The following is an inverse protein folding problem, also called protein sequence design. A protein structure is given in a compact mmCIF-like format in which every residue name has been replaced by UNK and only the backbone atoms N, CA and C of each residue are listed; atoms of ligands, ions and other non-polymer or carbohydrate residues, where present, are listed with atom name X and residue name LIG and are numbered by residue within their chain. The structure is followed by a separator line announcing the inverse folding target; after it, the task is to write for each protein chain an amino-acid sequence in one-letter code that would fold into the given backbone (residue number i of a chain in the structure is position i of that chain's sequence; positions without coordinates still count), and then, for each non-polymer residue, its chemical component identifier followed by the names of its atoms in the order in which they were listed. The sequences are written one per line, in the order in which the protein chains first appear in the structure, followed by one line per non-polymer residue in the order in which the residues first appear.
data_IF_887089901654
#
_entry.id   IF_887089901654
#
_cell.length_a   1.000
_cell.length_b   1.000
_cell.length_c   1.000
_cell.angle_alpha   90.00
_cell.angle_beta   90.00
_cell.angle_gamma   90.00
#
_symmetry.space_group_name_H-M   'P 1'
#
loop_
_entity.id
_entity.type
_entity.pdbx_description
1 polymer ?
#
# COMPACT_ATOMS: atom_id res chain seq x y z
N UNK A 1 7.89 15.52 -12.12
CA UNK A 1 7.29 14.46 -13.40
C UNK A 1 7.87 14.13 -14.51
N UNK A 2 7.64 13.10 -15.48
CA UNK A 2 7.90 13.08 -16.80
C UNK A 2 7.17 12.92 -17.76
N UNK A 3 6.94 13.95 -19.07
CA UNK A 3 5.92 13.62 -19.98
C UNK A 3 6.71 12.92 -21.08
N UNK A 4 6.54 11.89 -21.75
CA UNK A 4 6.93 11.27 -22.69
C UNK A 4 6.14 11.17 -23.94
N UNK A 5 6.00 11.78 -25.11
CA UNK A 5 5.37 11.34 -26.41
C UNK A 5 5.80 10.89 -27.64
N UNK A 6 4.82 9.94 -27.76
CA UNK A 6 5.99 9.15 -29.01
C UNK A 6 5.08 9.56 -30.20
N UNK A 7 5.70 9.12 -31.38
CA UNK A 7 5.50 9.28 -33.07
C UNK A 7 6.34 9.23 -33.87
N UNK A 8 5.86 9.24 -35.44
CA UNK A 8 7.14 9.51 -36.55
C UNK A 8 7.17 10.31 -37.11
N UNK A 9 6.37 11.28 -36.27
CA UNK A 9 7.02 12.84 -37.23
C UNK A 9 7.78 13.27 -36.19
N UNK A 10 8.75 13.63 -36.01
CA UNK A 10 9.80 14.53 -34.74
C UNK A 10 9.33 15.78 -34.75
N UNK A 11 8.83 16.63 -36.03
CA UNK A 11 8.02 17.96 -35.30
C UNK A 11 6.88 17.91 -34.53
N UNK A 12 6.00 17.20 -34.11
CA UNK A 12 4.77 16.73 -33.81
C UNK A 12 5.17 16.57 -32.78
N UNK A 13 6.45 15.10 -32.08
CA UNK A 13 6.70 14.74 -31.20
C UNK A 13 7.19 15.83 -30.25
N UNK A 14 7.95 17.06 -31.11
CA UNK A 14 8.94 17.54 -29.93
C UNK A 14 7.68 18.69 -29.42
N UNK A 15 7.05 19.46 -30.78
CA UNK A 15 5.49 20.22 -30.04
C UNK A 15 4.60 19.72 -29.13
N UNK A 16 4.26 18.51 -29.44
CA UNK A 16 3.45 17.96 -28.57
C UNK A 16 3.80 17.54 -27.02
N UNK A 17 5.38 17.20 -26.97
CA UNK A 17 6.04 16.88 -25.53
C UNK A 17 5.89 18.36 -25.09
N UNK A 18 6.84 19.69 -25.48
CA UNK A 18 6.30 20.64 -25.25
C UNK A 18 4.81 21.55 -24.94
N UNK A 19 4.01 21.21 -25.35
CA UNK A 19 2.78 21.19 -25.00
C UNK A 19 2.03 20.67 -23.83
N UNK A 20 2.73 19.67 -23.74
CA UNK A 20 2.32 18.92 -22.71
C UNK A 20 2.46 19.01 -21.45
N UNK A 21 4.53 19.27 -21.17
CA UNK A 21 4.36 19.77 -20.30
C UNK A 21 4.67 21.08 -19.69
N UNK A 22 4.13 22.06 -20.68
CA UNK A 22 3.61 23.46 -20.59
C UNK A 22 2.57 23.31 -19.41
N UNK A 23 1.54 22.62 -20.52
CA UNK A 23 0.18 22.33 -19.52
C UNK A 23 0.07 21.62 -17.95
N UNK A 24 0.90 20.71 -17.80
CA UNK A 24 1.25 19.79 -16.88
C UNK A 24 1.90 21.33 -15.45
N UNK A 25 2.93 21.72 -15.76
CA UNK A 25 3.26 22.28 -15.34
C UNK A 25 2.05 24.01 -14.95
N UNK A 26 1.39 24.23 -15.81
CA UNK A 26 0.02 25.22 -15.30
C UNK A 26 -0.75 24.65 -14.54
N UNK A 27 -1.09 23.80 -14.51
CA UNK A 27 -1.81 23.38 -13.41
C UNK A 27 -1.11 22.45 -12.53
N UNK A 28 -0.05 22.54 -11.81
CA UNK A 28 0.66 21.75 -10.90
C UNK A 28 0.04 22.07 -9.60
N UNK A 29 -0.04 22.94 -9.04
CA UNK A 29 -0.88 23.30 -7.91
C UNK A 29 -2.17 23.12 -8.05
N UNK A 30 -3.09 22.39 -9.15
CA UNK A 30 -4.20 21.97 -8.91
C UNK A 30 -4.41 20.39 -8.68
N UNK A 31 -2.69 20.13 -8.61
CA UNK A 31 -2.90 18.38 -7.86
C UNK A 31 -3.80 18.29 -6.54
N UNK A 32 -4.25 17.59 -6.74
CA UNK A 32 -4.93 16.90 -4.84
C UNK A 32 -4.52 15.62 -5.13
N UNK A 33 -5.05 14.72 -3.88
CA UNK A 33 -5.14 13.55 -3.40
C UNK A 33 -6.65 13.29 -3.40
N UNK A 34 -7.06 11.95 -4.01
CA UNK A 34 -8.66 11.26 -4.45
C UNK A 34 -9.17 11.65 -3.28
N UNK A 35 -8.47 11.55 -1.95
CA UNK A 35 -9.59 11.62 -0.53
C UNK A 35 -8.87 12.25 0.17
N UNK A 36 -8.97 12.94 1.14
CA UNK A 36 -8.49 14.05 2.24
C UNK A 36 -7.50 13.06 2.69
N UNK A 37 -6.70 13.74 2.55
CA UNK A 37 -4.88 13.42 3.34
C UNK A 37 -4.55 13.91 4.84
N UNK A 38 -4.13 12.95 5.52
CA UNK A 38 -3.94 13.41 6.90
C UNK A 38 -2.71 12.63 7.34
N UNK A 39 -2.01 12.90 8.54
CA UNK A 39 -0.83 12.15 9.02
C UNK A 39 -1.86 10.89 9.87
N UNK A 40 -1.45 9.76 10.08
CA UNK A 40 -1.58 8.41 10.40
C UNK A 40 -2.92 8.37 11.61
N UNK A 41 -2.13 9.68 13.02
CA UNK A 41 -2.95 9.69 14.00
C UNK A 41 -4.29 10.16 13.85
N UNK A 42 -4.65 11.32 12.82
CA UNK A 42 -5.89 11.99 12.54
C UNK A 42 -6.43 10.83 11.98
N UNK A 43 -5.96 10.41 11.05
CA UNK A 43 -6.67 9.33 10.33
C UNK A 43 -7.42 8.53 10.83
N UNK A 44 -6.62 7.68 12.15
CA UNK A 44 -7.26 6.93 12.88
C UNK A 44 -8.49 7.68 14.21
N UNK A 45 -8.32 8.63 14.51
CA UNK A 45 -8.85 9.53 15.36
C UNK A 45 -10.25 9.83 14.38
N UNK A 46 -10.54 10.17 13.12
CA UNK A 46 -11.44 10.41 12.29
C UNK A 46 -12.37 9.01 12.23
N UNK A 47 -11.93 8.04 11.85
CA UNK A 47 -12.30 6.98 11.76
C UNK A 47 -12.96 5.99 12.93
N UNK A 48 -12.35 6.48 13.80
CA UNK A 48 -12.75 5.84 15.46
C UNK A 48 -14.56 6.68 15.95
N UNK A 49 -13.84 8.16 15.75
CA UNK A 49 -14.65 9.13 15.96
C UNK A 49 -16.45 8.95 14.94
N UNK A 50 -16.31 8.31 13.28
CA UNK A 50 -17.05 8.36 12.42
C UNK A 50 -18.32 7.13 12.88
N UNK A 51 -19.35 6.90 12.35
CA UNK A 51 -20.41 5.96 12.45
C UNK A 51 -20.86 5.44 10.89
N UNK A 52 -20.03 5.96 10.07
CA UNK A 52 -19.81 5.59 8.88
C UNK A 52 -19.12 3.83 8.70
N UNK A 53 -19.64 3.23 8.04
CA UNK A 53 -18.77 1.57 8.13
C UNK A 53 -19.03 0.80 6.30
N UNK A 54 -17.97 0.28 6.15
CA UNK A 54 -16.69 0.28 6.85
C UNK A 54 -16.20 1.96 6.27
N UNK A 55 -15.41 2.24 7.21
CA UNK A 55 -14.48 3.59 7.08
C UNK A 55 -12.90 2.81 6.36
N UNK A 56 -12.40 3.33 5.56
CA UNK A 56 -11.49 3.55 5.10
C UNK A 56 -10.16 4.06 5.01
N UNK A 57 -8.82 3.60 5.13
CA UNK A 57 -7.69 4.48 5.71
C UNK A 57 -6.82 3.61 4.54
N UNK A 58 -6.03 4.40 3.50
CA UNK A 58 -4.83 4.70 2.90
C UNK A 58 -3.81 4.53 3.62
N UNK A 59 -3.14 3.20 3.61
CA UNK A 59 -1.93 3.82 4.09
C UNK A 59 -0.78 3.69 2.94
N UNK A 60 -0.45 4.79 2.95
CA UNK A 60 0.20 5.33 1.20
C UNK A 60 1.87 5.09 1.43
N UNK A 61 2.35 5.38 2.32
CA UNK A 61 3.77 5.25 2.51
C UNK A 61 4.78 4.24 2.07
N UNK A 62 3.70 2.65 2.29
CA UNK A 62 4.61 1.49 1.74
C UNK A 62 3.37 0.80 1.26
N UNK A 63 2.97 1.13 0.39
CA UNK A 63 2.07 0.96 -1.34
C UNK A 63 2.63 -0.26 -1.90
N UNK A 64 2.48 -1.21 -2.29
CA UNK A 64 2.92 -2.21 -3.17
C UNK A 64 2.59 -1.90 -4.69
N UNK A 65 1.27 -1.63 -4.74
CA UNK A 65 1.22 -0.92 -6.08
C UNK A 65 1.84 0.78 -6.54
N UNK A 66 2.67 1.19 -5.76
CA UNK A 66 3.30 2.21 -5.72
C UNK A 66 5.18 1.99 -5.64
N UNK A 67 5.28 0.19 -5.60
CA UNK A 67 6.56 0.18 -5.19
C UNK A 67 7.23 -0.20 -4.26
N UNK A 68 6.38 -0.03 -3.36
CA UNK A 68 6.48 -0.38 -2.11
C UNK A 68 6.68 -1.73 -1.65
N UNK A 69 7.37 -2.34 -0.47
CA UNK A 69 7.91 -3.66 -0.27
C UNK A 69 6.72 -4.11 0.23
N UNK A 70 5.52 -3.34 1.22
CA UNK A 70 4.61 -3.88 1.49
C UNK A 70 4.61 -4.70 3.02
N UNK A 71 5.93 -4.65 3.41
CA UNK A 71 6.47 -5.37 4.61
C UNK A 71 6.37 -4.27 5.79
N UNK A 72 6.67 -3.18 5.68
CA UNK A 72 6.97 -1.59 6.59
C UNK A 72 5.94 -1.91 7.88
N UNK A 73 6.21 -2.05 8.84
CA UNK A 73 5.65 -2.43 10.39
C UNK A 73 5.26 -0.95 10.94
N UNK A 74 5.73 0.38 10.40
CA UNK A 74 5.36 1.69 11.03
C UNK A 74 4.02 2.00 11.56
N UNK A 75 3.31 1.63 10.20
CA UNK A 75 1.51 1.51 10.41
C UNK A 75 0.92 0.36 11.70
N UNK A 76 1.61 -0.52 11.44
CA UNK A 76 1.12 -1.81 12.59
C UNK A 76 1.32 -1.50 13.33
N UNK A 77 2.73 -0.79 14.11
CA UNK A 77 3.33 -0.65 15.52
C UNK A 77 2.63 0.46 16.37
N UNK A 78 1.86 1.04 15.33
CA UNK A 78 1.40 2.30 15.84
C UNK A 78 0.08 2.32 16.09
N UNK A 79 -1.04 1.43 15.09
CA UNK A 79 -2.00 0.85 14.81
C UNK A 79 -1.88 -0.09 16.97
N UNK A 80 -1.70 -0.79 17.13
CA UNK A 80 -1.75 -1.75 17.73
C UNK A 80 -1.41 -0.93 19.40
N UNK A 81 -0.73 0.04 19.38
CA UNK A 81 -0.85 0.93 20.31
C UNK A 81 -1.84 1.72 20.76
N UNK A 82 -2.67 1.96 19.90
CA UNK A 82 -3.69 2.73 20.10
C UNK A 82 -5.04 2.01 21.06
N UNK A 83 -5.38 2.89 22.26
CA UNK A 83 -5.96 2.44 23.34
C UNK A 83 -7.37 1.94 22.79
N UNK A 84 -8.21 2.72 22.03
CA UNK A 84 -9.06 2.35 21.22
C UNK A 84 -9.36 0.96 20.85
N UNK A 85 -8.76 -0.09 20.86
CA UNK A 85 -8.36 -1.28 19.87
C UNK A 85 -8.19 -2.53 20.85
N UNK A 86 -7.62 -2.18 22.18
CA UNK A 86 -6.97 -2.59 23.30
C UNK A 86 -8.07 -3.75 23.50
N UNK A 87 -9.22 -3.80 23.72
CA UNK A 87 -10.21 -4.20 24.06
C UNK A 87 -11.14 -4.84 22.65
N UNK A 88 -11.72 -6.23 23.21
CA UNK A 88 -12.52 -6.78 22.20
C UNK A 88 -13.93 -6.14 21.59
N UNK A 89 -14.29 -5.46 22.39
CA UNK A 89 -15.58 -4.49 22.12
C UNK A 89 -15.12 -3.21 21.67
N UNK A 90 -13.73 -2.83 21.49
CA UNK A 90 -13.88 -1.42 20.62
C UNK A 90 -14.42 -1.70 18.83
N UNK A 91 -14.30 -0.60 18.29
CA UNK A 91 -14.45 -0.54 17.01
C UNK A 91 -13.28 -1.70 16.29
N UNK A 92 -14.37 -2.64 15.38
CA UNK A 92 -13.33 -3.66 14.76
C UNK A 92 -12.55 -3.17 13.50
N UNK A 93 -10.84 -3.34 13.72
CA UNK A 93 -10.22 -2.83 12.72
C UNK A 93 -9.52 -3.73 11.75
N UNK A 94 -9.63 -4.24 10.66
CA UNK A 94 -9.13 -4.79 9.18
C UNK A 94 -7.92 -4.40 9.15
N UNK A 95 -6.75 -4.62 9.41
CA UNK A 95 -5.34 -3.98 8.82
C UNK A 95 -5.04 -4.92 7.51
N UNK A 96 -5.10 -5.10 6.42
CA UNK A 96 -4.61 -5.45 4.96
C UNK A 96 -3.44 -5.18 4.32
N UNK A 97 -2.10 -5.76 4.31
CA UNK A 97 -2.10 -7.00 5.44
C UNK A 97 -0.29 -7.01 5.56
N UNK A 98 -0.03 -7.64 6.08
CA UNK A 98 1.71 -7.50 6.68
C UNK A 98 2.23 -9.12 6.25
N UNK A 99 3.28 -9.34 5.50
CA UNK A 99 4.04 -10.35 5.50
C UNK A 99 4.73 -11.07 7.05
N UNK A 100 4.06 -12.62 6.93
CA UNK A 100 4.84 -13.12 8.53
C UNK A 100 5.03 -14.52 8.19
N UNK A 101 5.85 -15.54 7.03
CA UNK A 101 5.63 -16.74 7.26
C UNK A 101 5.63 -17.37 8.52
N UNK A 102 6.94 -17.05 9.43
CA UNK A 102 6.40 -17.32 10.83
C UNK A 102 4.98 -17.58 12.10
N UNK A 103 3.92 -16.10 11.23
CA UNK A 103 3.12 -16.02 11.75
C UNK A 103 2.01 -16.57 11.06
N UNK A 104 2.22 -17.00 10.10
CA UNK A 104 1.22 -18.17 9.40
C UNK A 104 2.03 -19.59 9.96
N UNK A 105 2.78 -20.23 9.81
CA UNK A 105 3.31 -21.57 10.49
C UNK A 105 2.91 -21.62 12.09
N UNK A 106 3.24 -20.59 13.11
CA UNK A 106 2.47 -20.43 13.97
C UNK A 106 0.99 -20.59 14.40
N UNK A 107 -0.01 -20.02 13.48
CA UNK A 107 -1.32 -19.94 13.62
C UNK A 107 -1.91 -21.45 12.75
N UNK A 108 -0.92 -22.08 12.36
CA UNK A 108 -0.92 -23.40 11.65
C UNK A 108 -1.09 -24.49 12.63
N UNK A 109 -0.17 -24.38 14.11
CA UNK A 109 0.37 -24.99 15.30
C UNK A 109 -0.61 -24.79 15.78
N UNK A 110 -1.20 -23.64 15.78
CA UNK A 110 -1.91 -23.34 16.92
C UNK A 110 -3.13 -23.49 17.02
N UNK A 111 -3.90 -23.78 15.54
CA UNK A 111 -5.38 -23.88 15.45
C UNK A 111 -6.42 -22.90 15.08
N UNK A 112 -7.26 -23.00 14.43
CA UNK A 112 -8.30 -22.04 14.61
C UNK A 112 -8.74 -21.89 15.98
N UNK A 113 -9.05 -20.89 16.65
CA UNK A 113 -9.19 -19.94 18.31
C UNK A 113 -7.59 -20.12 19.00
N UNK A 114 -7.18 -21.20 18.84
CA UNK A 114 -5.83 -21.34 19.49
C UNK A 114 -5.13 -19.94 19.49
N UNK A 115 -3.75 -19.90 19.95
CA UNK A 115 -3.00 -18.53 20.60
C UNK A 115 -1.81 -18.73 19.52
N UNK A 116 -1.63 -17.49 19.03
CA UNK A 116 -0.50 -17.86 18.10
C UNK A 116 0.87 -16.46 18.29
N UNK A 117 1.98 -16.47 18.57
CA UNK A 117 2.85 -15.61 18.71
C UNK A 117 3.89 -15.76 17.38
N UNK A 118 4.52 -14.79 16.37
CA UNK A 118 5.85 -14.21 15.57
C UNK A 118 6.17 -12.89 15.64
N UNK A 119 6.63 -12.56 14.32
CA UNK A 119 7.47 -11.66 14.37
C UNK A 119 6.46 -11.36 13.08
N UNK A 120 6.21 -10.24 12.40
CA UNK A 120 5.79 -10.09 11.24
C UNK A 120 6.65 -8.49 10.76
N UNK A 121 6.34 -8.48 9.54
CA UNK A 121 6.77 -7.27 8.39
C UNK A 121 8.81 -6.85 8.84
N UNK A 122 9.11 -5.97 8.04
CA UNK A 122 10.36 -5.51 8.38
C UNK A 122 11.63 -6.55 7.93
N UNK A 123 11.18 -7.46 7.37
CA UNK A 123 12.61 -8.72 7.32
C UNK A 123 13.16 -8.21 5.86
N UNK A 124 13.05 -7.24 4.89
CA UNK A 124 13.90 -6.90 4.38
C UNK A 124 13.93 -5.18 4.51
N UNK A 125 12.94 -4.52 4.95
CA UNK A 125 13.23 -3.04 4.76
C UNK A 125 12.69 -2.93 6.65
N UNK A 126 13.73 -2.98 7.30
CA UNK A 126 13.71 -2.51 8.64
C UNK A 126 14.41 -0.96 8.85
N UNK A 127 14.27 0.04 8.14
CA UNK A 127 14.33 1.75 7.89
C UNK A 127 13.79 1.95 8.70
N UNK A 128 12.54 2.05 8.68
CA UNK A 128 11.59 2.71 9.16
C UNK A 128 10.89 2.15 10.25
N UNK A 129 10.92 1.18 11.05
CA UNK A 129 10.45 0.12 12.07
C UNK A 129 10.58 -1.17 12.20
N UNK A 130 11.14 -1.78 13.27
CA UNK A 130 11.61 -2.97 13.14
C UNK A 130 10.63 -3.80 13.41
N UNK A 131 10.62 -5.32 12.86
CA UNK A 131 9.63 -5.91 12.45
C UNK A 131 8.79 -6.08 14.47
N UNK A 132 7.66 -6.24 14.15
CA UNK A 132 6.50 -6.42 15.13
C UNK A 132 6.33 -7.91 15.83
N UNK A 133 6.42 -7.72 16.48
CA UNK A 133 5.81 -8.98 17.69
C UNK A 133 4.26 -8.71 17.82
N UNK A 134 3.60 -9.12 16.69
CA UNK A 134 2.40 -10.01 16.99
C UNK A 134 1.99 -11.03 18.28
N UNK A 135 0.52 -10.92 18.54
CA UNK A 135 0.10 -11.98 19.32
C UNK A 135 -1.57 -11.87 19.73
N UNK A 136 -1.73 -12.92 19.53
CA UNK A 136 -3.57 -12.93 19.20
C UNK A 136 -4.06 -14.21 18.69
N UNK A 137 -5.27 -14.45 18.76
CA UNK A 137 -6.30 -15.42 18.38
C UNK A 137 -6.16 -15.52 16.90
N UNK A 138 -5.81 -17.17 16.36
CA UNK A 138 -6.14 -17.38 15.04
C UNK A 138 -7.76 -17.33 14.68
N UNK A 139 -7.83 -16.50 13.99
CA UNK A 139 -9.10 -16.38 13.63
C UNK A 139 -9.51 -17.38 12.13
N UNK A 140 -8.41 -17.24 11.52
CA UNK A 140 -8.31 -18.74 10.32
C UNK A 140 -7.11 -18.42 9.97
N UNK A 141 -6.41 -19.47 9.32
CA UNK A 141 -5.71 -20.00 8.12
C UNK A 141 -5.70 -20.54 7.08
N UNK A 142 -4.58 -20.76 6.00
CA UNK A 142 -4.70 -21.25 4.88
C UNK A 142 -4.12 -22.50 5.27
N UNK A 143 -5.28 -23.50 4.76
CA UNK A 143 -5.08 -24.61 4.82
C UNK A 143 -3.78 -25.19 3.82
N UNK A 144 -2.89 -26.12 4.32
CA UNK A 144 -2.01 -27.27 3.90
C UNK A 144 -2.31 -27.33 2.46
N UNK A 145 -1.50 -27.10 1.16
CA UNK A 145 -2.12 -27.99 0.09
C UNK A 145 -1.03 -28.97 -0.27
N UNK A 146 -1.37 -30.37 0.15
CA UNK A 146 -1.32 -31.30 0.14
C UNK A 146 -0.11 -32.00 -1.47
N UNK A 147 -0.59 -30.96 -2.32
CA UNK A 147 -0.45 -31.19 -3.70
C UNK A 147 0.82 -30.16 -4.10
N UNK A 148 1.51 -29.96 -3.57
CA UNK A 148 2.69 -29.25 -4.51
C UNK A 148 4.18 -30.02 -4.93
N UNK A 149 4.05 -31.24 -5.32
CA UNK A 149 4.66 -32.28 -6.09
C UNK A 149 4.37 -32.86 -7.38
N UNK A 150 3.23 -32.42 -8.06
CA UNK A 150 2.66 -33.10 -9.16
C UNK A 150 1.82 -32.14 -9.72
N UNK A 151 2.33 -31.02 -10.62
CA UNK A 151 1.49 -30.78 -11.65
C UNK A 151 2.01 -29.99 -12.80
N UNK A 152 2.74 -30.78 -13.79
CA UNK A 152 3.25 -30.58 -15.06
C UNK A 152 1.90 -30.17 -15.97
N UNK A 153 1.21 -29.02 -15.28
CA UNK A 153 0.41 -28.32 -16.29
C UNK A 153 1.37 -27.65 -17.16
N UNK A 154 0.65 -27.45 -18.53
CA UNK A 154 1.32 -26.49 -19.66
C UNK A 154 0.80 -25.47 -19.95
N UNK A 155 0.02 -24.98 -18.72
CA UNK A 155 -1.02 -23.50 -18.34
C UNK A 155 0.19 -22.62 -17.54
N UNK A 156 -0.02 -21.35 -18.63
CA UNK A 156 1.39 -20.30 -17.35
C UNK A 156 0.52 -20.55 -15.99
N UNK A 157 2.08 -20.46 -15.11
CA UNK A 157 2.08 -21.13 -13.69
C UNK A 157 0.61 -20.37 -13.10
N UNK A 158 -0.31 -20.80 -12.70
CA UNK A 158 -1.34 -20.30 -11.86
C UNK A 158 -0.68 -19.90 -11.07
N UNK A 159 -0.77 -18.15 -10.37
CA UNK A 159 -0.50 -17.60 -9.57
C UNK A 159 -0.82 -17.95 -8.12
N UNK A 160 0.12 -18.84 -7.54
CA UNK A 160 -0.39 -19.62 -6.52
C UNK A 160 -0.89 -18.24 -5.33
N UNK A 161 -1.93 -18.19 -4.67
CA UNK A 161 -2.01 -17.04 -3.86
C UNK A 161 -1.56 -17.24 -2.64
N UNK A 162 -0.92 -16.37 -2.00
CA UNK A 162 -0.49 -16.94 -1.24
C UNK A 162 -1.07 -17.37 0.25
N UNK A 163 -0.51 -18.48 1.40
CA UNK A 163 -1.09 -18.63 2.51
C UNK A 163 -0.95 -17.38 3.33
N UNK A 164 -2.14 -17.50 4.14
CA UNK A 164 -2.69 -16.23 5.06
C UNK A 164 -2.72 -16.71 5.99
N UNK A 165 -2.82 -15.95 7.47
CA UNK A 165 -3.56 -16.25 8.59
C UNK A 165 -4.15 -14.91 9.12
N UNK A 166 -5.21 -15.19 9.51
CA UNK A 166 -5.74 -13.59 10.53
C UNK A 166 -5.99 -14.09 11.86
N UNK A 167 -4.95 -12.90 12.50
CA UNK A 167 -4.31 -12.89 13.99
C UNK A 167 -5.81 -11.53 14.99
N UNK A 168 -6.18 -11.97 15.66
CA UNK A 168 -7.15 -11.02 16.50
C UNK A 168 -6.59 -10.79 17.22
N UNK A 169 -5.98 -8.93 17.81
CA UNK A 169 -5.45 -8.98 19.01
C UNK A 169 -6.04 -7.55 19.46
N UNK A 170 -7.15 -7.60 20.87
CA UNK A 170 -7.98 -6.61 21.04
C UNK A 170 -9.38 -6.86 20.02
N UNK A 171 -9.64 -5.89 19.17
CA UNK A 171 -10.43 -5.63 18.23
C UNK A 171 -9.77 -5.55 16.87
N UNK A 172 -8.42 -5.90 16.78
CA UNK A 172 -7.60 -5.37 15.52
C UNK A 172 -7.79 -7.02 15.21
N UNK A 173 -8.02 -7.05 13.23
CA UNK A 173 -7.78 -8.59 13.01
C UNK A 173 -6.72 -8.29 11.77
N UNK A 174 -5.69 -8.39 12.29
CA UNK A 174 -4.16 -8.64 10.81
C UNK A 174 -4.31 -9.70 10.00
N UNK A 175 -4.21 -9.52 8.92
CA UNK A 175 -4.08 -10.31 7.87
C UNK A 175 -2.33 -10.40 7.38
N UNK A 176 -1.80 -11.69 7.83
CA UNK A 176 -0.47 -11.76 7.78
C UNK A 176 -0.51 -12.87 6.70
N UNK A 177 0.65 -12.55 5.60
CA UNK A 177 0.60 -13.81 4.50
C UNK A 177 2.07 -14.03 4.58
N UNK A 178 2.49 -14.85 3.60
CA UNK A 178 3.74 -15.49 3.12
C UNK A 178 4.33 -14.45 2.32
N UNK A 179 3.65 -14.03 1.60
CA UNK A 179 3.92 -12.25 1.10
C UNK A 179 3.34 -11.42 1.13
N UNK A 180 3.35 -10.23 0.71
CA UNK A 180 2.63 -9.06 0.75
C UNK A 180 1.45 -9.20 -0.89
N UNK A 181 0.28 -9.58 -0.16
CA UNK A 181 -0.25 -9.71 -0.95
C UNK A 181 -1.60 -8.74 -0.54
N UNK A 182 -2.49 -8.35 -2.18
CA UNK A 182 -4.11 -8.44 -1.76
C UNK A 182 -4.50 -9.04 -1.27
N UNK A 183 -5.20 -9.15 0.33
CA UNK A 183 -5.92 -10.14 0.75
C UNK A 183 -7.05 -10.41 -0.23
N UNK A 184 -7.30 -12.13 -0.41
CA UNK A 184 -8.29 -12.74 -0.72
C UNK A 184 -9.09 -13.06 0.39
N UNK A 185 -10.16 -12.48 1.02
CA UNK A 185 -10.78 -12.84 2.30
C UNK A 185 -12.16 -13.58 1.83
N UNK A 186 -11.76 -14.05 0.97
CA UNK A 186 -13.39 -15.26 0.40
C UNK A 186 -13.14 -16.69 1.51
N UNK A 187 -13.97 -17.28 2.17
CA UNK A 187 -13.99 -18.45 3.04
C UNK A 187 -13.05 -18.43 4.13
N UNK A 188 -12.61 -17.09 4.55
CA UNK A 188 -11.85 -16.49 6.02
C UNK A 188 -13.27 -16.47 7.16
N UNK A 189 -14.22 -16.41 6.80
CA UNK A 189 -15.31 -15.60 7.53
C UNK A 189 -15.58 -14.18 7.94
N UNK A 190 -14.51 -13.83 7.67
CA UNK A 190 -14.40 -12.08 7.53
C UNK A 190 -15.12 -11.57 6.60
N UNK A 191 -16.02 -10.93 7.11
CA UNK A 191 -17.09 -9.72 5.64
C UNK A 191 -16.16 -8.41 5.93
N UNK A 192 -15.47 -7.55 4.65
CA UNK A 192 -15.20 -6.82 5.26
C UNK A 192 -16.35 -5.34 5.37
N UNK A 193 -17.33 -5.76 4.79
CA UNK A 193 -18.59 -4.91 4.61
C UNK A 193 -19.50 -4.51 6.41
N UNK A 194 -18.86 -5.33 7.00
CA UNK A 194 -19.21 -5.20 8.62
C UNK A 194 -17.89 -4.78 9.97
N UNK A 195 -17.04 -4.58 9.03
CA UNK A 195 -15.72 -3.84 9.80
C UNK A 195 -16.27 -2.36 9.35
N UNK A 196 -16.01 -2.28 11.42
CA UNK A 196 -16.23 -0.83 11.04
C UNK A 196 -14.70 0.19 10.90
N UNK A 197 -13.57 -0.28 10.30
CA UNK A 197 -12.52 0.48 10.04
C UNK A 197 -11.28 -0.90 9.08
N UNK A 198 -11.33 -0.06 7.81
CA UNK A 198 -10.33 -1.34 7.05
C UNK A 198 -9.29 0.03 6.87
N UNK A 199 -8.20 -0.76 7.74
CA UNK A 199 -6.82 -0.27 6.37
C UNK A 199 -5.78 -1.06 5.37
N UNK A 200 -5.69 -0.28 4.81
CA UNK A 200 -5.20 -1.15 3.14
C UNK A 200 -3.79 -0.28 2.87
N UNK A 201 -2.88 -1.22 2.13
CA UNK A 201 -1.50 -0.74 2.06
C UNK A 201 -1.42 -0.23 0.67
N UNK A 202 -2.76 0.94 0.51
CA UNK A 202 -2.96 1.27 -1.15
C UNK A 202 -2.44 2.91 -0.91
N UNK A 203 -2.18 3.78 -1.99
CA UNK A 203 -2.03 4.96 -2.22
C UNK A 203 -3.35 5.01 -2.82
N UNK A 204 -4.60 4.68 -3.88
CA UNK A 204 -5.38 4.99 -4.32
C UNK A 204 -6.27 3.47 -4.19
N UNK A 205 -7.60 3.50 -3.64
CA UNK A 205 -8.22 2.32 -3.40
C UNK A 205 -8.55 1.33 -4.48
N UNK A 206 -8.54 -0.18 -5.29
CA UNK A 206 -9.10 -0.36 -6.27
C UNK A 206 -10.67 -0.86 -6.09
N UNK A 207 -11.16 -0.67 -7.27
CA UNK A 207 -13.17 -1.09 -7.38
C UNK A 207 -13.22 -1.78 -5.87
N UNK A 208 -12.53 -3.12 -5.10
CA UNK A 208 -13.58 -3.47 -4.61
C UNK A 208 -13.27 -2.77 -3.12
N UNK A 209 -12.23 -2.04 -2.85
CA UNK A 209 -12.25 -1.44 -1.50
C UNK A 209 -13.14 0.05 -1.83
N UNK A 210 -13.31 0.74 -2.96
CA UNK A 210 -13.71 1.75 -3.49
C UNK A 210 -15.15 1.70 -3.19
N UNK A 211 -15.83 0.61 -4.27
CA UNK A 211 -17.07 0.28 -4.10
C UNK A 211 -17.68 0.31 -2.99
N UNK A 212 -17.13 -0.67 -1.94
CA UNK A 212 -17.55 -0.89 -0.57
C UNK A 212 -17.56 0.54 1.02
N UNK A 213 -16.70 1.54 0.25
CA UNK A 213 -16.23 2.67 1.43
C UNK A 213 -17.61 3.59 1.65
N UNK A 214 -18.09 3.17 2.56
CA UNK A 214 -18.86 4.39 3.56
C UNK A 214 -18.39 5.79 3.21
N UNK A 215 -16.83 5.71 3.69
CA UNK A 215 -15.75 7.01 4.02
C UNK A 215 -14.45 6.91 3.93
N UNK A 216 -13.63 7.43 3.84
CA UNK A 216 -12.19 7.26 3.46
C UNK A 216 -11.64 8.23 3.45
N UNK A 217 -10.45 8.20 3.86
CA UNK A 217 -9.62 8.88 4.43
C UNK A 217 -7.40 8.49 3.37
N UNK A 218 -6.91 9.07 3.30
CA UNK A 218 -5.50 8.38 2.96
C UNK A 218 -4.61 9.17 3.88
N UNK A 219 -4.38 8.28 4.33
CA UNK A 219 -2.53 8.66 5.34
C UNK A 219 -1.67 8.41 5.10
N UNK A 220 -1.00 9.53 5.21
CA UNK A 220 0.46 10.11 5.07
C UNK A 220 1.55 9.41 6.15
N UNK A 221 1.29 8.02 6.05
CA UNK A 221 2.95 7.24 6.78
C UNK A 221 4.00 6.86 6.33
N UNK A 222 5.03 6.62 7.06
CA UNK A 222 6.61 5.89 6.33
C UNK A 222 6.74 4.86 5.46
N UNK A 223 6.94 4.84 4.46
CA UNK A 223 7.90 3.90 3.56
C UNK A 223 8.07 4.54 2.49
N UNK A 224 9.00 3.35 1.78
CA UNK A 224 9.26 4.10 0.66
C UNK A 224 8.84 3.90 -0.64
N UNK A 225 7.51 4.75 -0.47
CA UNK A 225 6.77 5.07 -1.19
C UNK A 225 6.10 6.73 -0.53
N UNK A 226 6.50 6.61 0.73
CA UNK A 226 6.56 8.29 1.43
C UNK A 226 6.48 9.12 0.60
N UNK A 227 4.71 10.08 0.72
CA UNK A 227 4.05 11.06 0.12
C UNK A 227 4.00 12.71 0.26
N UNK A 228 4.64 12.64 1.81
CA UNK A 228 5.46 13.63 2.62
C UNK A 228 6.88 14.47 2.20
N UNK A 229 6.71 14.69 0.58
CA UNK A 229 7.65 14.99 0.05
C UNK A 229 8.41 15.97 0.82
N UNK A 230 8.24 16.81 1.37
CA UNK A 230 8.69 17.47 2.47
C UNK A 230 9.94 17.06 3.47
N UNK A 231 9.43 15.87 3.48
CA UNK A 231 9.95 15.54 5.13
C UNK A 231 11.27 14.27 4.45
N UNK A 232 11.37 13.87 3.13
CA UNK A 232 12.22 12.98 2.81
C UNK A 232 13.73 13.46 2.75
N UNK A 233 14.52 12.37 3.53
CA UNK A 233 16.09 12.90 3.45
C UNK A 233 16.64 12.98 2.09
N UNK A 234 16.22 14.14 1.05
CA UNK A 234 16.56 14.45 -0.16
C UNK A 234 18.32 14.58 0.30
N UNK A 235 18.99 13.62 -1.09
CA UNK A 235 20.99 14.07 -0.70
C UNK A 235 21.32 14.08 -2.26
N UNK A 236 20.64 14.35 -3.44
CA UNK A 236 20.97 14.54 -4.45
C UNK A 236 19.69 15.01 -5.36
N UNK A 237 18.86 15.78 -4.74
CA UNK A 237 17.92 16.68 -5.61
C UNK A 237 18.80 17.86 -6.25
N UNK A 238 18.33 17.93 -7.31
CA UNK A 238 19.06 19.38 -7.71
C UNK A 238 17.78 20.20 -7.75
N UNK A 239 17.85 21.71 -6.83
CA UNK A 239 17.30 22.43 -6.74
C UNK A 239 17.15 23.97 -7.66
N UNK A 240 16.63 24.85 -7.71
CA UNK A 240 14.80 24.47 -7.23
C UNK A 240 14.05 23.17 -8.04
N UNK A 241 13.31 22.89 -7.39
CA UNK A 241 12.12 21.99 -7.93
C UNK A 241 10.66 21.95 -7.07
N UNK A 242 9.56 22.07 -7.78
CA UNK A 242 8.62 21.78 -7.36
C UNK A 242 7.89 20.75 -6.93
N UNK A 243 7.54 20.25 -5.62
CA UNK A 243 6.71 21.14 -4.73
C UNK A 243 7.96 21.80 -3.96
N UNK A 244 8.98 21.52 -3.75
CA UNK A 244 10.04 21.71 -2.77
C UNK A 244 10.29 23.57 -2.65
N UNK A 245 10.13 23.46 -3.62
CA UNK A 245 10.36 25.10 -3.77
C UNK A 245 9.02 25.96 -4.98
N UNK A 246 8.40 26.12 -3.61
CA UNK A 246 6.78 26.36 -4.26
C UNK A 246 6.78 27.64 -5.14
N UNK A 247 7.68 28.54 -4.82
CA UNK A 247 7.69 30.02 -5.83
C UNK A 247 9.23 30.17 -6.74
N UNK A 248 9.98 28.63 -6.76
CA UNK A 248 10.51 28.82 -7.95
C UNK A 248 10.02 28.93 -9.97
N UNK A 249 11.17 29.61 -10.30
CA UNK A 249 10.67 30.03 -11.40
C UNK A 249 10.10 28.97 -12.98
N UNK A 250 9.50 29.72 -13.51
CA UNK A 250 9.38 29.11 -14.66
C UNK A 250 10.34 27.58 -15.26
N UNK A 251 10.76 26.90 -15.09
CA UNK A 251 11.45 25.84 -15.41
C UNK A 251 11.48 26.20 -17.44
N UNK A 252 12.77 25.89 -17.40
CA UNK A 252 12.57 25.75 -19.53
C UNK A 252 12.72 24.36 -19.44
N UNK A 253 11.94 24.13 -21.02
CA UNK A 253 11.17 22.30 -21.17
C UNK A 253 12.06 22.24 -22.45
N UNK A 254 12.86 21.44 -22.20
CA UNK A 254 13.69 20.96 -22.92
C UNK A 254 13.52 19.38 -23.19
N UNK A 255 13.02 19.32 -24.81
CA UNK A 255 12.86 18.31 -25.04
C UNK A 255 14.07 17.64 -25.33
N UNK A 256 13.99 15.98 -24.98
CA UNK A 256 14.71 14.73 -25.10
C UNK A 256 14.51 14.18 -26.34
N UNK A 257 14.95 13.80 -27.59
CA UNK A 257 14.62 13.37 -28.33
C UNK A 257 15.30 12.07 -28.41
N UNK A 258 14.64 11.11 -28.18
CA UNK A 258 14.93 9.70 -28.45
C UNK A 258 15.11 8.96 -29.77
N UNK A 259 15.78 8.64 -30.04
CA UNK A 259 15.84 7.93 -31.45
C UNK A 259 15.19 6.39 -31.79
N UNK A 260 14.00 5.90 -32.87
CA UNK A 260 13.36 4.33 -32.26
C UNK A 260 14.70 3.63 -32.50
N UNK A 261 14.24 2.28 -32.10
CA UNK A 261 15.02 1.16 -31.93
C UNK A 261 15.79 0.81 -33.02
N UNK A 262 15.03 0.97 -34.25
CA UNK A 262 15.28 0.94 -35.70
C UNK A 262 16.49 1.57 -36.42
N UNK A 263 16.51 3.12 -35.75
CA UNK A 263 17.11 3.83 -36.17
C UNK A 263 18.78 3.79 -34.94
N UNK A 264 18.44 3.47 -34.14
CA UNK A 264 19.30 3.04 -32.62
C UNK A 264 19.97 1.43 -33.53
N UNK A 265 19.47 0.31 -33.35
CA UNK A 265 19.93 -1.06 -33.29
C UNK A 265 19.57 -1.56 -35.07
N UNK A 266 19.19 -0.73 -36.00
CA UNK A 266 18.93 -1.20 -37.57
C UNK A 266 18.42 -2.28 -37.48
N UNK A 267 17.35 -3.00 -36.73
CA UNK A 267 16.49 -3.95 -36.79
C UNK A 267 15.29 -3.26 -36.70
#
# INVERSE_FOLDING_TARGET
GVVMVVGDNKGQVESGAKKLAQRFWDVRRQFSLEAPGYPLEKCIDLAVASNKRPFLISDMGDNPGGGGSGEVTWTLARVLKRPEFKTPKGKSLLYCSIPGSEMVEAARKAGIGGQAEAFVGAMTDNSYEAPVRLSGTVIYVSPVHENDQQSESKSPPNRKLPDIAIIKTGSIFVVVGTSSPTPNLAGTGIDPKKMDIIMVKQGYLVSQWYDMQADWVMAQTRGSVDQDFKSLPYKRVVRPIFPLDPDMPDPELNVIMVPSAKQMYGR
#
